data_IF_920608544382
#
_entry.id   IF_920608544382
#
_cell.length_a   1.000
_cell.length_b   1.000
_cell.length_c   1.000
_cell.angle_alpha   90.00
_cell.angle_beta   90.00
_cell.angle_gamma   90.00
#
_symmetry.space_group_name_H-M   'P 1'
#
loop_
_entity.id
_entity.type
_entity.pdbx_description
1 polymer ?
#
# COMPACT_ATOMS: atom_id res chain seq x y z
N UNK A 1 9.32 15.45 7.19
CA UNK A 1 9.48 16.38 6.32
C UNK A 1 7.39 16.98 6.54
N UNK A 2 6.48 15.89 7.08
CA UNK A 2 5.35 15.94 6.66
C UNK A 2 3.97 16.93 7.83
N UNK A 3 5.28 17.65 9.22
CA UNK A 3 4.67 18.15 10.23
C UNK A 3 4.52 19.77 9.90
N UNK A 4 5.58 20.81 9.12
CA UNK A 4 5.72 21.96 9.01
C UNK A 4 5.58 22.92 7.82
N UNK A 5 5.77 22.00 6.99
CA UNK A 5 5.86 22.59 5.83
C UNK A 5 4.30 22.72 4.87
N UNK A 6 4.38 24.13 4.42
CA UNK A 6 3.01 24.78 3.73
C UNK A 6 3.29 23.22 1.98
N UNK A 7 4.59 23.20 1.39
CA UNK A 7 4.55 22.60 0.51
C UNK A 7 6.11 21.71 0.69
N UNK A 8 5.93 20.54 -0.18
CA UNK A 8 6.74 19.90 -0.15
C UNK A 8 7.57 19.83 -1.86
N UNK A 9 8.52 19.95 -2.16
CA UNK A 9 9.46 19.39 -3.62
C UNK A 9 10.07 17.98 -3.18
N UNK A 10 9.84 16.68 -4.19
CA UNK A 10 10.32 15.25 -3.89
C UNK A 10 11.41 15.77 -5.44
N UNK A 11 12.84 15.52 -5.18
CA UNK A 11 13.38 15.26 -5.53
C UNK A 11 14.19 13.85 -5.84
N UNK A 12 14.73 13.83 -7.06
CA UNK A 12 15.29 12.51 -7.77
C UNK A 12 16.13 12.24 -8.45
N UNK A 13 17.32 12.53 -8.36
CA UNK A 13 18.84 12.35 -9.06
C UNK A 13 18.48 14.09 -9.75
N UNK A 14 17.92 15.04 -9.12
CA UNK A 14 17.89 16.51 -9.73
C UNK A 14 16.84 16.46 -10.46
N UNK A 15 16.02 15.60 -10.56
CA UNK A 15 14.67 15.62 -11.25
C UNK A 15 13.20 15.80 -10.44
N UNK A 16 12.56 17.19 -10.43
CA UNK A 16 11.14 17.16 -9.88
C UNK A 16 10.06 15.50 -9.91
N UNK A 17 10.13 15.22 -9.02
CA UNK A 17 8.98 14.41 -8.90
C UNK A 17 7.88 14.54 -8.89
N UNK A 18 7.12 15.37 -7.65
CA UNK A 18 6.27 15.68 -7.51
C UNK A 18 6.52 16.86 -6.70
N UNK A 19 5.63 18.17 -6.84
CA UNK A 19 5.24 19.29 -5.93
C UNK A 19 3.73 19.13 -5.29
N UNK A 20 3.44 18.96 -4.08
CA UNK A 20 2.20 19.16 -3.27
C UNK A 20 2.19 19.89 -1.64
N UNK A 21 1.22 19.46 -0.94
CA UNK A 21 1.13 19.84 0.55
C UNK A 21 1.57 18.14 1.16
N UNK A 22 1.87 17.92 2.29
CA UNK A 22 2.46 16.95 2.46
C UNK A 22 1.17 16.06 2.69
N UNK A 23 -0.37 16.29 2.67
CA UNK A 23 -1.17 15.74 2.94
C UNK A 23 -1.30 15.13 1.13
N UNK A 24 -0.96 16.04 0.20
CA UNK A 24 -1.58 15.46 -1.14
C UNK A 24 -0.54 14.43 -1.22
N UNK A 25 1.01 14.70 -1.03
CA UNK A 25 1.88 13.64 -1.21
C UNK A 25 1.93 12.16 -0.82
N UNK A 26 1.28 12.16 0.36
CA UNK A 26 1.23 11.17 1.24
C UNK A 26 -0.08 10.41 0.68
N UNK A 27 -1.27 11.05 0.31
CA UNK A 27 -2.87 10.52 0.01
C UNK A 27 -2.86 10.42 -1.38
N UNK A 28 -1.98 10.91 -2.49
CA UNK A 28 -2.31 11.14 -3.47
C UNK A 28 -0.49 11.08 -4.64
N UNK A 29 0.37 9.83 -4.17
CA UNK A 29 1.65 10.03 -4.77
C UNK A 29 1.89 9.68 -6.53
N UNK A 30 2.55 10.38 -7.01
CA UNK A 30 2.37 10.51 -8.18
C UNK A 30 3.35 9.10 -8.88
N UNK A 31 4.11 8.61 -8.33
CA UNK A 31 4.68 7.32 -8.55
C UNK A 31 5.31 6.69 -7.37
N UNK A 32 5.64 5.19 -7.62
CA UNK A 32 6.08 4.65 -6.48
C UNK A 32 7.56 5.31 -5.71
N UNK A 33 8.40 5.64 -6.58
CA UNK A 33 9.14 7.02 -5.79
C UNK A 33 8.86 7.80 -4.62
N UNK A 34 7.94 8.50 -4.86
CA UNK A 34 7.29 9.44 -4.21
C UNK A 34 6.27 8.46 -2.63
N UNK A 35 5.81 7.63 -3.48
CA UNK A 35 4.93 6.83 -2.50
C UNK A 35 5.68 6.17 -0.90
N UNK A 36 6.93 6.05 -1.46
CA UNK A 36 8.03 5.18 -0.47
C UNK A 36 9.03 6.15 -0.23
N UNK A 37 9.13 7.58 -0.66
CA UNK A 37 10.03 8.94 0.60
C UNK A 37 8.87 9.03 1.81
N UNK A 38 7.71 9.06 1.35
CA UNK A 38 6.96 9.99 2.30
C UNK A 38 6.48 8.51 3.26
N UNK A 39 6.64 8.57 4.49
CA UNK A 39 6.07 7.45 5.52
C UNK A 39 7.29 6.86 6.28
N UNK A 40 6.53 6.28 7.38
CA UNK A 40 8.06 5.21 8.22
C UNK A 40 7.10 4.17 8.81
N UNK A 41 7.30 2.91 8.53
CA UNK A 41 8.30 2.29 7.46
C UNK A 41 7.72 2.46 5.88
N UNK A 42 8.14 2.24 5.05
CA UNK A 42 8.20 2.51 3.61
C UNK A 42 6.93 1.95 3.10
N UNK A 43 5.97 2.46 2.33
CA UNK A 43 4.84 2.22 1.62
C UNK A 43 5.14 0.71 0.91
N UNK A 44 4.62 -0.93 1.67
CA UNK A 44 4.43 -1.86 0.82
C UNK A 44 3.99 -1.47 -1.02
N UNK A 45 5.41 -1.84 -1.56
CA UNK A 45 4.97 -2.32 -2.72
C UNK A 45 5.63 -3.69 -3.34
N UNK A 46 4.01 -4.25 -3.74
CA UNK A 46 4.29 -5.38 -4.29
C UNK A 46 4.07 -5.71 -5.52
N UNK A 47 4.69 -6.93 -6.06
CA UNK A 47 4.38 -6.94 -7.59
C UNK A 47 2.90 -7.61 -7.85
N UNK A 48 2.23 -7.18 -9.07
CA UNK A 48 0.54 -7.59 -9.08
C UNK A 48 1.65 -8.10 -10.84
N UNK A 49 1.13 -9.35 -10.61
CA UNK A 49 2.04 -9.86 -12.39
C UNK A 49 0.75 -10.37 -13.07
N UNK A 50 0.81 -10.25 -14.69
CA UNK A 50 -0.49 -10.52 -15.04
C UNK A 50 -1.31 -11.71 -14.84
N UNK A 51 -0.65 -12.70 -14.05
CA UNK A 51 -1.33 -13.90 -14.10
C UNK A 51 -2.15 -13.50 -12.60
N UNK A 52 -2.26 -12.57 -12.05
CA UNK A 52 -3.17 -11.95 -10.39
C UNK A 52 -4.34 -11.33 -11.34
N UNK A 53 -4.14 -10.59 -12.67
CA UNK A 53 -5.21 -10.11 -13.32
C UNK A 53 -6.04 -11.25 -14.02
N UNK A 54 -7.02 -11.01 -12.98
CA UNK A 54 -8.10 -12.26 -13.45
C UNK A 54 -9.48 -12.17 -14.45
N UNK A 55 -9.55 -10.43 -14.67
CA UNK A 55 -10.53 -10.13 -15.81
C UNK A 55 -10.00 -8.69 -15.92
N UNK A 56 -10.61 -7.91 -16.52
CA UNK A 56 -10.11 -5.88 -16.97
C UNK A 56 -10.67 -5.81 -15.78
N UNK A 57 -11.29 -5.82 -14.65
CA UNK A 57 -11.94 -5.38 -13.40
C UNK A 57 -11.71 -6.46 -12.42
N UNK A 58 -11.26 -7.38 -12.28
CA UNK A 58 -10.50 -8.05 -11.27
C UNK A 58 -9.55 -8.76 -11.43
N UNK A 59 -8.17 -8.45 -9.88
CA UNK A 59 -7.03 -9.26 -9.37
C UNK A 59 -7.19 -9.91 -8.75
N UNK A 60 -6.08 -10.61 -8.07
CA UNK A 60 -6.42 -11.78 -6.77
C UNK A 60 -5.11 -11.01 -5.83
N UNK A 61 -5.02 -10.39 -4.91
CA UNK A 61 -3.99 -9.87 -4.21
C UNK A 61 -4.19 -10.55 -3.25
N UNK A 62 -2.93 -11.30 -2.21
CA UNK A 62 -3.18 -11.92 -0.59
C UNK A 62 -4.24 -12.92 -0.75
N UNK A 63 -4.38 -13.71 -1.48
CA UNK A 63 -5.66 -14.73 -1.45
C UNK A 63 -7.14 -14.16 -1.58
N UNK A 64 -6.92 -13.02 -1.82
CA UNK A 64 -8.49 -12.25 -2.30
C UNK A 64 -8.89 -11.81 -3.67
N UNK A 65 -10.08 -12.20 -3.81
CA UNK A 65 -10.44 -12.08 -5.25
C UNK A 65 -10.77 -10.12 -5.67
N UNK A 66 -10.11 -9.24 -5.93
CA UNK A 66 -10.81 -7.65 -5.62
C UNK A 66 -11.56 -7.17 -6.97
N UNK A 67 -12.42 -6.85 -6.84
CA UNK A 67 -13.47 -6.45 -8.14
C UNK A 67 -13.44 -4.35 -8.20
N UNK A 68 -12.67 -3.87 -9.31
CA UNK A 68 -12.80 -2.81 -9.12
C UNK A 68 -14.29 -2.34 -10.33
N UNK A 69 -15.13 -1.28 -10.08
CA UNK A 69 -16.17 -0.32 -10.75
C UNK A 69 -15.81 -0.22 -11.97
N UNK A 70 -14.62 0.85 -11.79
CA UNK A 70 -14.57 1.69 -13.01
C UNK A 70 -13.08 1.73 -13.50
N UNK A 71 -11.93 0.77 -12.36
CA UNK A 71 -10.95 1.10 -12.65
C UNK A 71 -10.75 -0.30 -13.62
N UNK A 72 -10.14 -0.37 -15.43
CA UNK A 72 -9.90 -1.49 -16.01
C UNK A 72 -8.67 -2.06 -16.37
N UNK A 73 -7.78 -2.97 -16.06
CA UNK A 73 -6.78 -3.80 -16.01
C UNK A 73 -6.44 -4.50 -17.70
N UNK A 74 -5.80 -4.18 -17.90
CA UNK A 74 -5.14 -5.29 -19.13
C UNK A 74 -4.20 -6.20 -18.81
N UNK A 75 -4.11 -7.05 -19.50
CA UNK A 75 -3.03 -8.71 -18.86
C UNK A 75 -1.70 -8.31 -19.46
N UNK A 76 -1.30 -7.97 -18.05
CA UNK A 76 0.07 -7.19 -18.18
C UNK A 76 0.50 -6.88 -16.47
N UNK A 77 1.66 -6.65 -16.08
CA UNK A 77 2.24 -6.27 -15.18
C UNK A 77 2.20 -5.15 -14.49
N UNK A 78 1.70 -4.92 -12.76
CA UNK A 78 2.03 -3.63 -11.99
C UNK A 78 2.25 -4.01 -11.14
N UNK A 79 2.26 -2.92 -10.00
CA UNK A 79 2.70 -3.00 -9.13
C UNK A 79 1.27 -2.48 -7.91
N UNK A 80 1.37 -3.15 -6.63
CA UNK A 80 0.09 -2.75 -5.81
C UNK A 80 0.88 -2.09 -4.35
N UNK A 81 0.46 -1.16 -4.27
CA UNK A 81 1.13 -0.36 -2.65
C UNK A 81 -0.09 -0.53 -1.46
N UNK A 82 0.29 -0.63 -0.38
CA UNK A 82 -0.48 -0.56 0.71
C UNK A 82 0.30 0.25 1.89
N UNK A 83 0.12 0.99 2.19
CA UNK A 83 0.78 1.76 3.64
C UNK A 83 0.90 0.74 4.75
N UNK A 84 1.97 0.46 5.75
CA UNK A 84 1.94 -0.37 6.81
C UNK A 84 1.01 -0.07 7.76
N UNK A 85 0.47 1.48 8.13
CA UNK A 85 -0.59 1.76 8.79
C UNK A 85 -2.07 1.89 8.12
N UNK A 86 -2.32 1.43 7.08
CA UNK A 86 -3.21 1.16 6.45
C UNK A 86 -4.15 -0.43 6.56
N UNK A 87 -3.00 -0.93 7.53
CA UNK A 87 -3.47 -2.32 7.73
C UNK A 87 -4.08 -2.20 9.07
N UNK A 88 -4.86 -2.74 9.31
CA UNK A 88 -5.96 -3.12 10.76
C UNK A 88 -5.96 -4.91 10.87
N UNK A 89 -6.36 -4.88 12.06
CA UNK A 89 -6.99 -5.99 12.60
C UNK A 89 -8.26 -5.96 13.11
N UNK A 90 -8.81 -5.40 12.74
CA UNK A 90 -10.52 -5.08 13.01
C UNK A 90 -11.45 -5.63 11.94
N UNK A 91 -12.35 -6.55 12.43
CA UNK A 91 -12.88 -7.80 11.41
C UNK A 91 -13.73 -6.75 10.55
N UNK A 92 -14.33 -5.36 10.31
CA UNK A 92 -14.90 -4.91 9.77
C UNK A 92 -14.51 -4.23 8.12
N UNK A 93 -12.98 -4.69 8.13
CA UNK A 93 -12.47 -4.73 6.56
C UNK A 93 -13.12 -5.91 5.49
N UNK A 94 -12.99 -4.88 4.30
CA UNK A 94 -13.60 -6.30 3.38
C UNK A 94 -12.43 -7.09 2.73
N UNK A 95 -11.53 -7.60 3.31
CA UNK A 95 -10.34 -8.41 2.59
C UNK A 95 -9.39 -8.63 4.12
N UNK A 96 -9.13 -9.91 4.19
CA UNK A 96 -8.45 -10.46 4.91
C UNK A 96 -7.25 -11.40 4.33
N UNK A 97 -6.01 -11.50 5.28
CA UNK A 97 -4.86 -12.23 5.13
C UNK A 97 -4.57 -13.05 6.25
N UNK A 98 -3.37 -13.87 6.32
CA UNK A 98 -2.77 -14.88 7.41
C UNK A 98 -1.23 -14.58 7.22
N UNK A 99 -0.96 -13.18 7.37
CA UNK A 99 0.80 -13.51 7.15
C UNK A 99 1.42 -14.66 8.17
N UNK A 100 2.97 -14.93 7.96
CA UNK A 100 3.69 -15.54 8.58
C UNK A 100 4.09 -14.03 8.89
N UNK A 101 4.56 -14.34 10.60
CA UNK A 101 5.28 -13.41 11.33
C UNK A 101 6.73 -13.66 11.04
N UNK A 102 7.98 -12.60 10.81
CA UNK A 102 8.88 -13.03 10.88
C UNK A 102 10.03 -12.37 12.06
N UNK A 103 9.16 -10.86 12.36
CA UNK A 103 9.75 -10.35 13.36
C UNK A 103 8.64 -9.03 13.59
N UNK A 104 8.89 -8.76 15.43
CA UNK A 104 7.76 -7.61 16.03
C UNK A 104 9.22 -6.50 16.50
N UNK A 105 9.14 -5.61 15.80
CA UNK A 105 9.63 -4.08 16.46
C UNK A 105 9.10 -3.63 17.49
N UNK A 106 8.95 -3.60 18.70
CA UNK A 106 8.35 -2.39 19.22
C UNK A 106 8.67 -1.31 19.94
N UNK A 107 7.96 -0.03 19.28
CA UNK A 107 8.07 1.00 19.45
C UNK A 107 7.41 2.27 20.31
N UNK A 108 6.90 1.17 21.85
CA UNK A 108 6.11 1.68 22.78
C UNK A 108 4.48 1.60 22.25
N UNK A 109 4.43 2.60 22.07
CA UNK A 109 2.87 2.44 21.70
C UNK A 109 2.35 2.15 20.64
N UNK A 110 3.50 1.62 19.59
CA UNK A 110 3.12 1.57 18.25
C UNK A 110 4.32 0.20 17.86
N UNK A 111 3.92 -1.04 17.13
CA UNK A 111 4.87 -2.08 16.78
C UNK A 111 4.83 -2.17 15.21
N UNK A 112 6.15 -2.21 14.85
CA UNK A 112 6.09 -2.99 13.21
C UNK A 112 6.01 -4.01 13.22
N UNK A 113 5.18 -4.99 12.57
CA UNK A 113 5.29 -6.40 12.28
C UNK A 113 5.90 -6.65 10.93
N UNK A 114 6.97 -7.37 10.70
CA UNK A 114 7.52 -7.74 9.40
C UNK A 114 7.04 -9.14 9.32
N UNK A 115 6.77 -8.93 8.53
CA UNK A 115 5.58 -10.60 7.92
C UNK A 115 5.88 -11.02 6.35
N UNK A 116 5.89 -12.32 5.82
CA UNK A 116 5.54 -12.65 4.69
C UNK A 116 4.31 -13.49 4.32
N UNK A 117 4.36 -13.15 2.94
CA UNK A 117 3.18 -14.37 2.75
C UNK A 117 2.90 -14.41 1.39
N UNK A 118 3.05 -15.53 1.30
CA UNK A 118 3.83 -16.64 0.07
C UNK A 118 5.52 -16.11 -0.36
N UNK A 119 5.94 -15.17 -1.70
CA UNK A 119 6.83 -14.61 -1.93
C UNK A 119 6.79 -13.38 -1.39
N UNK A 120 6.12 -12.69 -0.69
CA UNK A 120 6.31 -11.36 -0.84
C UNK A 120 6.49 -11.13 0.53
N UNK A 121 7.58 -10.43 0.67
CA UNK A 121 7.53 -9.35 2.47
C UNK A 121 6.73 -7.96 2.80
N UNK A 122 6.03 -8.00 3.55
CA UNK A 122 4.93 -7.12 3.73
C UNK A 122 5.78 -6.22 5.39
N UNK A 123 4.98 -5.06 5.66
CA UNK A 123 5.59 -4.69 7.02
C UNK A 123 3.90 -4.11 7.31
N UNK A 124 3.58 -4.05 8.17
CA UNK A 124 2.39 -3.74 9.27
C UNK A 124 2.82 -2.29 10.57
N UNK A 125 2.29 -1.40 10.48
CA UNK A 125 2.01 -0.28 11.66
C UNK A 125 1.27 -0.59 12.27
N UNK A 126 0.97 -1.12 13.32
CA UNK A 126 -0.12 -1.41 14.57
C UNK A 126 -0.55 -0.59 15.90
N UNK A 127 -1.52 -0.50 16.73
CA UNK A 127 -1.01 -0.23 18.01
C UNK A 127 -0.03 -1.24 18.97
N UNK A 128 0.40 -0.99 19.95
CA UNK A 128 0.92 -2.25 20.62
C UNK A 128 0.09 -2.27 21.52
N UNK A 129 -1.10 -1.86 21.89
CA UNK A 129 -2.27 -2.29 22.77
C UNK A 129 -4.01 -3.23 22.13
N UNK A 130 -3.46 -3.35 20.74
CA UNK A 130 -4.19 -4.33 19.57
C UNK A 130 -3.83 -5.61 19.71
N UNK A 131 -4.33 -7.07 20.19
CA UNK A 131 -4.50 -8.63 20.21
C UNK A 131 -4.30 -8.40 18.50
N UNK A 132 -3.00 -9.07 18.52
CA UNK A 132 -2.65 -8.91 16.65
C UNK A 132 -2.38 -10.46 17.07
N UNK A 133 -3.59 -11.08 16.17
CA UNK A 133 -4.12 -12.84 16.30
C UNK A 133 -3.25 -13.51 14.90
N UNK A 134 -2.33 -12.45 14.39
CA UNK A 134 -1.78 -13.46 12.69
C UNK A 134 -2.59 -13.23 12.11
N UNK A 135 -3.63 -12.08 11.68
CA UNK A 135 -4.71 -12.14 10.65
C UNK A 135 -4.76 -10.53 10.54
N UNK A 136 -4.36 -9.74 9.50
CA UNK A 136 -4.52 -8.22 9.07
C UNK A 136 -5.54 -8.21 7.96
N UNK A 137 -6.24 -7.35 8.26
CA UNK A 137 -6.91 -6.75 7.53
C UNK A 137 -6.82 -5.33 6.35
N UNK A 138 -7.67 -5.17 5.33
CA UNK A 138 -7.68 -4.28 4.45
C UNK A 138 -8.35 -3.60 3.61
N UNK A 139 -8.92 -2.53 2.87
CA UNK A 139 -9.95 -2.01 2.44
C UNK A 139 -9.48 -1.59 0.82
N UNK A 140 -10.28 -1.82 -0.03
CA UNK A 140 -10.10 -0.94 -1.37
C UNK A 140 -9.82 0.11 -1.34
N UNK A 141 -10.03 1.18 -0.48
CA UNK A 141 -9.60 2.67 -0.05
C UNK A 141 -8.04 2.44 0.23
N UNK A 142 -7.25 1.21 0.62
CA UNK A 142 -6.52 1.29 1.28
C UNK A 142 -4.96 1.27 0.30
N UNK A 143 -5.58 0.86 -1.27
CA UNK A 143 -5.29 0.34 -2.30
C UNK A 143 -4.23 1.54 -3.31
N UNK A 144 -2.88 1.20 -3.80
CA UNK A 144 -2.66 2.47 -4.68
C UNK A 144 -2.08 1.07 -5.89
N UNK A 145 -2.34 1.62 -6.61
CA UNK A 145 -2.17 0.78 -8.31
C UNK A 145 -0.74 1.38 -8.55
N UNK A 146 0.25 1.27 -9.44
CA UNK A 146 0.79 1.82 -10.25
C UNK A 146 1.74 0.71 -11.56
N UNK A 147 1.38 1.18 -12.41
CA UNK A 147 2.06 0.61 -13.93
C UNK A 147 2.96 0.11 -13.61
N UNK A 148 3.40 -0.84 -14.56
CA UNK A 148 5.10 -1.41 -14.91
C UNK A 148 5.97 -0.47 -14.65
N UNK A 149 5.96 1.12 -15.24
CA UNK A 149 7.31 2.11 -15.02
C UNK A 149 7.03 2.80 -13.53
N UNK A 150 5.80 2.46 -12.80
CA UNK A 150 5.86 2.87 -11.43
C UNK A 150 4.79 4.22 -11.26
N UNK A 151 4.29 4.30 -12.42
CA UNK A 151 3.10 5.60 -12.58
C UNK A 151 2.33 4.92 -11.76
N UNK A 152 1.56 6.39 -11.13
CA UNK A 152 0.56 6.03 -10.73
C UNK A 152 -1.14 5.87 -11.39
N UNK A 153 -1.43 4.66 -11.49
CA UNK A 153 -3.04 4.50 -11.88
C UNK A 153 -3.95 4.89 -10.94
N UNK A 154 -4.89 5.71 -10.95
CA UNK A 154 -5.68 6.35 -10.04
C UNK A 154 -7.07 5.86 -10.53
N UNK A 155 -7.55 4.88 -8.90
CA UNK A 155 -8.56 4.19 -8.78
C UNK A 155 -9.63 5.29 -8.03
N UNK A 156 -10.78 5.07 -9.07
CA UNK A 156 -12.16 5.58 -9.42
C UNK A 156 -12.46 6.24 -7.32
N UNK A 157 -12.94 7.21 -6.79
CA UNK A 157 -13.59 7.25 -5.73
C UNK A 157 -14.41 6.07 -5.11
N UNK A 158 -15.19 5.55 -6.51
CA UNK A 158 -16.24 5.12 -6.54
C UNK A 158 -16.24 3.46 -6.96
N UNK A 159 -14.58 3.21 -7.12
CA UNK A 159 -14.37 1.73 -7.53
C UNK A 159 -14.73 0.32 -6.41
#
# INVERSE_FOLDING_TARGET
AMTLADRIVILNLGNIEQVGTPDDIYNNPSNIFVAQFIGTPKMNILPLNSENIVSDNKINFLGNEITFQKTKFEKKNYFLGIRPEHFSVSNDSEFKFKPKVDLVENLGNEKIVYMSNDNLELSAKISSQVDFQNELNFDLKDIFIFDENGSRIYISFYD
#
